data_IF_451950455731
#
_entry.id   IF_451950455731
#
_cell.length_a   1.000
_cell.length_b   1.000
_cell.length_c   1.000
_cell.angle_alpha   90.00
_cell.angle_beta   90.00
_cell.angle_gamma   90.00
#
_symmetry.space_group_name_H-M   'P 1'
#
loop_
_entity.id
_entity.type
_entity.pdbx_description
1 polymer ?
#
# COMPACT_ATOMS: atom_id res chain seq x y z
N UNK A 1 13.99 -7.28 25.58
CA UNK A 1 14.99 -7.87 26.58
C UNK A 1 15.75 -7.00 26.66
N UNK A 2 15.66 -6.31 27.95
CA UNK A 2 16.22 -4.99 28.56
C UNK A 2 18.17 -5.64 28.57
N UNK A 3 18.78 -5.30 27.67
CA UNK A 3 20.34 -5.19 27.63
C UNK A 3 21.11 -5.35 29.36
N UNK A 4 20.36 -4.56 29.81
CA UNK A 4 20.35 -4.00 31.52
C UNK A 4 21.11 -5.40 31.90
N UNK A 5 19.83 -6.13 32.10
CA UNK A 5 19.98 -7.43 33.06
C UNK A 5 21.14 -8.36 32.52
N UNK A 6 21.88 -7.92 31.54
CA UNK A 6 23.08 -8.54 30.91
C UNK A 6 24.19 -7.90 31.34
N UNK A 7 24.36 -6.82 31.85
CA UNK A 7 25.44 -5.94 32.03
C UNK A 7 26.25 -6.23 33.69
N UNK A 8 25.75 -7.42 34.57
CA UNK A 8 26.17 -7.49 35.55
C UNK A 8 26.30 -9.22 35.50
N UNK A 9 26.22 -9.73 34.63
CA UNK A 9 26.16 -11.41 34.88
C UNK A 9 27.95 -11.82 34.85
N UNK A 10 27.98 -12.89 35.59
CA UNK A 10 28.98 -13.32 35.82
C UNK A 10 29.73 -13.92 34.88
N UNK A 11 31.37 -14.01 34.59
CA UNK A 11 31.61 -14.74 33.55
C UNK A 11 31.49 -16.06 33.07
N UNK A 12 31.32 -16.58 34.11
CA UNK A 12 30.62 -18.44 34.55
C UNK A 12 29.26 -18.64 34.42
N UNK A 13 28.41 -17.74 33.89
CA UNK A 13 26.96 -17.97 34.07
C UNK A 13 26.59 -18.79 32.72
N UNK A 14 26.30 -19.78 32.50
CA UNK A 14 25.26 -20.09 31.52
C UNK A 14 24.57 -19.52 30.67
N UNK A 15 24.81 -19.35 29.15
CA UNK A 15 24.50 -18.44 28.17
C UNK A 15 22.39 -18.92 28.10
N UNK A 16 22.47 -20.53 28.58
CA UNK A 16 20.88 -20.70 28.51
C UNK A 16 20.25 -20.05 29.63
N UNK A 17 20.46 -19.42 31.42
CA UNK A 17 19.84 -19.17 31.33
C UNK A 17 19.33 -17.82 31.58
N UNK A 18 19.75 -17.12 30.34
CA UNK A 18 19.77 -16.00 30.23
C UNK A 18 18.98 -15.86 28.82
N UNK A 19 18.49 -17.31 28.11
CA UNK A 19 17.68 -17.00 26.91
C UNK A 19 16.19 -17.10 27.20
N UNK A 20 15.74 -16.50 26.36
CA UNK A 20 13.88 -16.36 26.13
C UNK A 20 13.60 -17.33 25.23
N UNK A 21 12.79 -18.14 25.56
CA UNK A 21 12.04 -19.19 24.95
C UNK A 21 11.21 -18.34 23.52
N UNK A 22 11.03 -19.20 22.41
CA UNK A 22 10.04 -18.48 21.41
C UNK A 22 8.83 -19.02 21.35
N UNK A 23 7.81 -18.04 21.73
CA UNK A 23 6.56 -19.02 21.61
C UNK A 23 6.02 -18.79 20.81
N UNK A 24 4.69 -19.26 20.02
CA UNK A 24 4.27 -19.62 19.35
C UNK A 24 3.38 -17.72 18.73
N UNK A 25 3.46 -17.33 19.84
CA UNK A 25 2.60 -15.25 19.43
C UNK A 25 3.90 -14.79 19.13
N UNK A 26 5.23 -15.18 18.91
CA UNK A 26 5.95 -14.31 18.34
C UNK A 26 6.71 -15.02 16.63
N UNK A 27 5.77 -15.93 16.17
CA UNK A 27 5.97 -16.70 15.25
C UNK A 27 4.73 -16.45 14.30
N UNK A 28 5.30 -15.67 13.10
CA UNK A 28 4.48 -15.92 11.58
C UNK A 28 4.89 -17.09 10.78
N UNK A 29 3.54 -17.63 9.79
CA UNK A 29 3.65 -18.60 9.15
C UNK A 29 4.79 -17.58 7.93
N UNK A 30 5.31 -18.80 6.59
CA UNK A 30 5.78 -17.82 5.58
C UNK A 30 5.01 -17.92 4.37
N UNK A 31 3.74 -18.42 4.72
CA UNK A 31 3.00 -18.28 3.68
C UNK A 31 1.59 -17.55 4.08
N UNK A 32 1.89 -16.47 5.21
CA UNK A 32 1.17 -14.92 5.57
C UNK A 32 0.99 -14.38 4.63
N UNK A 33 -0.76 -14.03 4.35
CA UNK A 33 -0.91 -13.00 3.81
C UNK A 33 -0.26 -11.96 3.98
N UNK A 34 -0.41 -10.79 2.81
CA UNK A 34 0.01 -9.58 3.29
C UNK A 34 -0.45 -8.58 4.03
N UNK A 35 -1.36 -8.75 4.04
CA UNK A 35 -2.52 -8.06 4.94
C UNK A 35 -2.05 -8.71 6.76
N UNK A 36 -1.95 -10.36 6.71
CA UNK A 36 -1.31 -10.39 8.16
C UNK A 36 -0.42 -10.12 8.51
N UNK A 37 0.61 -10.39 7.78
CA UNK A 37 1.55 -9.41 7.75
C UNK A 37 2.17 -8.21 8.40
N UNK A 38 1.09 -7.34 8.08
CA UNK A 38 1.00 -5.72 8.05
C UNK A 38 0.55 -5.59 9.46
N UNK A 39 -0.78 -5.69 9.85
CA UNK A 39 -1.31 -6.49 11.19
C UNK A 39 -0.49 -6.97 12.38
N UNK A 40 0.58 -8.11 12.06
CA UNK A 40 0.94 -8.65 12.96
C UNK A 40 2.59 -7.41 12.79
N UNK A 41 3.30 -6.82 11.80
CA UNK A 41 4.22 -5.83 12.25
C UNK A 41 3.45 -4.53 12.79
N UNK A 42 2.25 -4.55 12.99
CA UNK A 42 1.74 -3.59 13.71
C UNK A 42 1.29 -3.14 14.68
N UNK A 43 1.45 -4.59 15.71
CA UNK A 43 1.37 -5.11 16.98
C UNK A 43 2.66 -4.86 17.50
N UNK A 44 3.81 -5.34 16.84
CA UNK A 44 4.88 -5.90 17.26
C UNK A 44 6.22 -5.10 16.56
N UNK A 45 7.45 -5.25 16.71
CA UNK A 45 8.44 -4.95 15.56
C UNK A 45 8.51 -5.56 14.74
N UNK A 46 9.11 -6.88 15.04
CA UNK A 46 9.46 -8.35 14.43
C UNK A 46 8.72 -9.31 14.92
N UNK A 47 8.67 -10.36 14.49
CA UNK A 47 8.51 -11.65 14.29
C UNK A 47 8.95 -12.92 14.09
N UNK A 48 9.15 -14.22 14.20
CA UNK A 48 9.93 -15.22 13.34
C UNK A 48 9.11 -15.90 12.59
N UNK A 49 10.19 -16.17 11.62
CA UNK A 49 9.55 -16.81 10.32
C UNK A 49 9.27 -18.00 10.57
N UNK A 50 8.12 -18.85 10.95
CA UNK A 50 8.09 -20.33 11.09
C UNK A 50 7.55 -20.78 9.76
N UNK A 51 8.01 -22.43 9.83
CA UNK A 51 8.19 -23.20 8.98
C UNK A 51 8.49 -24.40 8.90
N UNK A 52 7.87 -25.78 8.64
CA UNK A 52 8.47 -27.52 8.75
C UNK A 52 9.19 -27.02 10.43
N UNK A 53 8.79 -26.60 11.15
CA UNK A 53 9.07 -27.46 12.65
C UNK A 53 10.46 -26.28 13.01
N UNK A 54 10.98 -25.51 12.27
CA UNK A 54 12.04 -24.67 12.22
C UNK A 54 11.66 -23.22 12.08
N UNK A 55 12.42 -22.02 12.63
CA UNK A 55 12.78 -20.64 12.52
C UNK A 55 13.38 -20.64 11.46
N UNK A 56 13.05 -19.99 10.21
CA UNK A 56 13.96 -19.74 8.72
C UNK A 56 14.33 -18.40 8.62
N UNK A 57 13.75 -17.46 9.73
CA UNK A 57 14.17 -15.98 9.33
C UNK A 57 13.67 -14.86 10.84
N UNK A 58 13.55 -13.77 10.55
CA UNK A 58 12.98 -13.25 11.11
C UNK A 58 12.44 -11.57 10.43
N UNK A 59 11.34 -11.40 10.40
CA UNK A 59 10.63 -10.63 9.92
C UNK A 59 10.34 -9.21 10.57
N UNK A 60 10.30 -7.80 9.96
CA UNK A 60 10.77 -6.74 10.34
C UNK A 60 9.99 -6.18 9.85
N UNK A 61 10.10 -4.49 10.16
CA UNK A 61 8.88 -3.39 9.31
C UNK A 61 9.85 -3.05 8.35
N UNK A 62 11.21 -3.12 8.50
CA UNK A 62 12.32 -2.84 7.40
C UNK A 62 11.90 -3.67 5.84
N UNK A 63 11.89 -4.64 6.32
CA UNK A 63 11.26 -6.07 4.82
C UNK A 63 10.33 -5.72 4.25
N UNK A 64 9.32 -4.45 4.59
CA UNK A 64 8.17 -3.84 3.42
C UNK A 64 8.76 -2.86 3.24
N UNK A 65 10.22 -2.64 3.09
CA UNK A 65 11.07 -1.59 2.13
C UNK A 65 11.60 -2.94 1.02
N UNK A 66 11.82 -3.96 1.20
CA UNK A 66 12.55 -4.80 0.09
C UNK A 66 11.03 -5.27 -1.31
N UNK A 67 12.07 -5.81 -2.40
CA UNK A 67 11.35 -5.80 -3.21
C UNK A 67 10.07 -6.84 -3.30
N UNK A 68 10.11 -8.10 -2.50
CA UNK A 68 9.02 -8.89 -2.21
C UNK A 68 7.71 -7.53 -1.86
N UNK A 69 7.47 -6.74 -1.16
CA UNK A 69 6.58 -5.74 -0.59
C UNK A 69 6.42 -5.00 -1.71
N UNK A 70 7.13 -4.32 -2.41
CA UNK A 70 7.30 -3.57 -3.44
C UNK A 70 6.68 -3.97 -5.30
N UNK A 71 6.82 -5.42 -5.13
CA UNK A 71 6.37 -6.08 -6.04
C UNK A 71 5.07 -6.59 -6.03
N UNK A 72 4.68 -6.82 -4.69
CA UNK A 72 3.18 -7.25 -3.97
C UNK A 72 2.18 -6.13 -4.48
N UNK A 73 2.66 -4.53 -3.69
CA UNK A 73 1.82 -3.13 -4.04
C UNK A 73 2.11 -3.17 -4.96
N UNK A 74 2.92 -2.81 -6.00
CA UNK A 74 2.68 -2.82 -7.64
C UNK A 74 1.89 -3.40 -8.22
N UNK A 75 1.73 -4.60 -7.97
CA UNK A 75 0.75 -5.60 -9.18
C UNK A 75 -0.94 -5.37 -8.41
N UNK A 76 -0.83 -5.15 -7.34
CA UNK A 76 -2.35 -4.29 -6.40
C UNK A 76 -2.57 -3.57 -7.32
N UNK A 77 -1.56 -2.15 -7.12
CA UNK A 77 -2.21 -0.96 -7.47
C UNK A 77 -2.44 -1.15 -8.56
N UNK A 78 -1.86 -1.83 -9.55
CA UNK A 78 -1.62 -1.30 -11.13
C UNK A 78 -3.49 -2.49 -11.28
N UNK A 79 -3.62 -3.56 -10.72
CA UNK A 79 -4.98 -3.78 -10.87
C UNK A 79 -5.82 -2.91 -10.79
N UNK A 80 -5.70 -2.06 -9.32
CA UNK A 80 -6.81 -1.27 -8.98
C UNK A 80 -6.94 -0.20 -10.30
N UNK A 81 -5.86 0.54 -10.46
CA UNK A 81 -5.79 1.37 -12.00
C UNK A 81 -6.44 0.63 -13.12
N UNK A 82 -6.11 -0.18 -13.47
CA UNK A 82 -7.68 -0.99 -14.60
C UNK A 82 -8.60 -0.92 -13.95
N UNK A 83 -8.91 -1.27 -12.64
CA UNK A 83 -10.60 -1.11 -12.29
C UNK A 83 -11.29 0.05 -12.42
N UNK A 84 -10.17 1.43 -12.20
CA UNK A 84 -11.07 2.33 -11.79
C UNK A 84 -11.16 2.80 -12.94
N UNK A 85 -10.03 2.62 -14.29
CA UNK A 85 -10.39 3.34 -15.53
C UNK A 85 -11.46 2.45 -16.59
N UNK A 86 -12.05 1.28 -16.05
CA UNK A 86 -13.38 0.54 -16.06
C UNK A 86 -14.53 1.25 -15.59
N UNK A 87 -14.71 1.50 -14.58
CA UNK A 87 -15.68 1.94 -13.70
C UNK A 87 -16.15 3.29 -14.25
N UNK A 88 -14.75 4.22 -14.20
CA UNK A 88 -14.84 5.71 -15.03
C UNK A 88 -15.50 5.45 -16.29
N UNK A 89 -15.47 4.64 -17.26
CA UNK A 89 -16.26 4.79 -18.36
C UNK A 89 -17.40 4.10 -18.60
N UNK A 90 -17.85 3.53 -17.24
CA UNK A 90 -19.27 2.63 -17.66
C UNK A 90 -19.97 3.76 -16.57
N UNK A 91 -19.42 4.70 -15.84
CA UNK A 91 -20.64 5.22 -14.74
C UNK A 91 -20.45 6.70 -15.18
N UNK A 92 -19.10 6.83 -15.72
CA UNK A 92 -18.91 8.48 -16.03
C UNK A 92 -17.66 8.54 -17.49
N UNK A 93 -18.77 8.46 -18.48
CA UNK A 93 -18.19 8.03 -19.79
C UNK A 93 -17.62 9.98 -20.30
N UNK A 94 -18.37 10.62 -19.71
CA UNK A 94 -18.59 12.39 -20.06
C UNK A 94 -17.38 13.06 -18.17
N UNK A 95 -16.49 12.09 -17.44
CA UNK A 95 -15.64 12.37 -17.00
C UNK A 95 -15.14 13.88 -16.91
N UNK A 96 -14.64 14.69 -18.02
CA UNK A 96 -14.05 15.61 -18.21
C UNK A 96 -14.75 16.94 -18.12
N UNK A 97 -16.41 16.80 -18.60
CA UNK A 97 -17.02 17.89 -17.86
C UNK A 97 -17.74 17.66 -16.96
N UNK A 98 -17.46 16.35 -15.95
CA UNK A 98 -18.70 16.41 -14.62
C UNK A 98 -17.53 16.86 -13.55
N UNK A 99 -16.11 16.62 -13.68
CA UNK A 99 -15.36 16.57 -12.75
C UNK A 99 -14.34 17.89 -13.21
N UNK A 100 -13.88 18.63 -11.83
CA UNK A 100 -13.08 20.07 -12.93
C UNK A 100 -12.05 20.00 -12.41
N UNK A 101 -11.02 19.36 -13.47
CA UNK A 101 -9.72 19.04 -13.38
C UNK A 101 -8.59 20.68 -13.54
N UNK A 102 -8.21 20.16 -13.67
CA UNK A 102 -6.95 21.24 -14.00
C UNK A 102 -6.95 21.32 -15.65
N UNK A 103 -7.08 22.36 -16.03
CA UNK A 103 -6.87 22.59 -17.87
C UNK A 103 -5.59 22.12 -18.48
N UNK A 104 -4.66 21.77 -17.67
CA UNK A 104 -3.09 21.34 -18.33
C UNK A 104 -2.83 19.83 -17.99
N UNK A 105 -3.60 19.05 -17.07
CA UNK A 105 -4.07 17.79 -16.81
C UNK A 105 -4.63 17.36 -18.06
N UNK A 106 -5.38 18.06 -18.54
CA UNK A 106 -6.66 17.21 -19.35
C UNK A 106 -5.84 17.40 -20.58
N UNK A 107 -5.12 18.86 -20.86
CA UNK A 107 -4.62 19.06 -22.43
C UNK A 107 -3.11 18.00 -22.16
N UNK A 108 -2.60 17.47 -21.33
CA UNK A 108 -1.45 16.75 -21.21
C UNK A 108 -2.17 15.16 -21.91
N UNK A 109 -3.54 14.82 -21.59
CA UNK A 109 -3.83 13.46 -21.28
C UNK A 109 -4.41 13.26 -22.94
N UNK A 110 -4.65 14.44 -23.26
CA UNK A 110 -5.77 14.53 -24.92
C UNK A 110 -3.54 14.33 -25.46
N UNK A 111 -2.98 14.81 -25.46
CA UNK A 111 -1.70 14.87 -26.04
C UNK A 111 -0.97 13.51 -26.11
N UNK A 112 -1.01 13.10 -25.16
CA UNK A 112 -0.59 11.78 -24.97
C UNK A 112 -1.54 10.37 -25.70
N UNK A 113 -2.95 11.06 -25.42
CA UNK A 113 -3.68 10.06 -26.63
C UNK A 113 -3.56 10.02 -27.81
N UNK A 114 -3.30 11.56 -28.62
CA UNK A 114 -3.04 11.76 -29.81
C UNK A 114 -2.16 11.27 -30.41
N UNK A 115 -1.07 11.37 -29.42
CA UNK A 115 0.67 10.68 -30.18
C UNK A 115 0.63 9.43 -30.01
N UNK A 116 -0.38 8.34 -29.11
CA UNK A 116 -0.63 6.82 -29.43
C UNK A 116 -0.94 6.52 -30.25
N UNK A 117 -2.28 7.01 -30.60
CA UNK A 117 -3.56 7.01 -31.86
C UNK A 117 -2.70 7.42 -33.21
N UNK A 118 -1.06 8.54 -33.21
CA UNK A 118 -0.66 8.62 -34.35
C UNK A 118 0.30 7.02 -34.63
N UNK A 119 0.48 6.45 -33.44
CA UNK A 119 1.60 5.35 -33.41
C UNK A 119 0.44 4.33 -33.32
N UNK A 120 -0.79 4.53 -33.65
CA UNK A 120 -1.76 2.96 -34.08
C UNK A 120 -2.01 2.22 -32.53
N UNK A 121 -1.89 2.68 -31.37
CA UNK A 121 -2.01 1.90 -30.19
C UNK A 121 -3.70 3.02 -29.88
N UNK A 122 -4.56 2.18 -30.07
CA UNK A 122 -6.30 2.31 -29.96
C UNK A 122 -6.84 1.86 -28.52
N UNK A 123 -6.03 2.82 -27.29
CA UNK A 123 -6.55 2.37 -25.92
C UNK A 123 -7.52 4.00 -25.41
N UNK A 124 -8.51 4.18 -25.19
CA UNK A 124 -9.42 4.57 -24.13
C UNK A 124 -8.58 6.21 -23.77
N UNK A 125 -9.07 7.39 -24.03
CA UNK A 125 -8.65 8.38 -23.94
C UNK A 125 -8.30 8.35 -22.08
N UNK A 126 -9.03 7.48 -21.03
CA UNK A 126 -9.05 7.42 -20.03
C UNK A 126 -7.47 7.03 -19.53
N UNK A 127 -6.81 5.73 -20.59
CA UNK A 127 -5.79 5.18 -20.14
C UNK A 127 -4.73 5.67 -20.02
N UNK A 128 -4.72 7.33 -20.67
CA UNK A 128 -3.73 8.37 -20.17
C UNK A 128 -4.06 9.24 -19.14
N UNK A 129 -4.93 9.08 -18.70
CA UNK A 129 -5.04 9.61 -17.00
C UNK A 129 -4.12 8.76 -16.10
N UNK A 130 -3.43 9.85 -15.26
CA UNK A 130 -2.67 9.20 -14.24
C UNK A 130 -3.44 9.09 -13.19
N UNK A 131 -2.81 8.03 -11.79
CA UNK A 131 -3.73 7.49 -11.34
C UNK A 131 -4.01 8.36 -10.06
N UNK A 132 -3.38 9.88 -10.02
CA UNK A 132 -4.38 10.90 -8.97
C UNK A 132 -5.47 11.52 -9.58
N UNK A 133 -5.58 11.64 -11.43
CA UNK A 133 -6.51 12.24 -11.99
C UNK A 133 -7.54 11.25 -11.92
N UNK A 134 -7.61 9.73 -11.62
CA UNK A 134 -8.74 8.80 -11.70
C UNK A 134 -9.02 8.62 -10.33
N UNK A 135 -8.11 9.07 -9.06
CA UNK A 135 -8.73 9.21 -7.89
C UNK A 135 -9.23 10.32 -7.70
N UNK A 136 -9.27 11.54 -8.30
CA UNK A 136 -9.69 13.07 -8.61
C UNK A 136 -11.26 12.58 -8.92
N UNK A 137 -11.44 11.41 -10.21
CA UNK A 137 -12.65 11.64 -10.62
C UNK A 137 -13.54 10.18 -9.75
N UNK A 138 -12.84 9.50 -9.83
CA UNK A 138 -13.51 8.83 -8.76
C UNK A 138 -14.58 9.49 -7.37
N UNK A 139 -13.52 10.13 -6.60
CA UNK A 139 -14.00 10.80 -5.33
C UNK A 139 -14.99 11.88 -5.93
N UNK A 140 -15.13 12.66 -6.97
CA UNK A 140 -16.07 13.47 -7.28
C UNK A 140 -17.13 13.30 -8.07
N UNK A 141 -17.23 11.66 -8.31
CA UNK A 141 -18.69 11.42 -9.01
C UNK A 141 -19.47 10.20 -7.85
N UNK A 142 -20.57 10.35 -7.65
CA UNK A 142 -20.79 9.76 -6.51
C UNK A 142 -21.33 7.95 -6.85
N UNK A 143 -21.32 7.82 -8.06
CA UNK A 143 -21.74 6.34 -8.63
C UNK A 143 -20.38 5.48 -8.68
N UNK A 144 -19.02 6.28 -8.53
CA UNK A 144 -17.61 5.61 -8.37
C UNK A 144 -17.41 5.78 -7.48
N UNK A 145 -17.44 7.02 -6.34
CA UNK A 145 -17.20 6.20 -4.82
C UNK A 145 -18.16 5.41 -4.03
N UNK A 146 -19.82 5.19 -4.39
CA UNK A 146 -20.22 4.48 -3.89
C UNK A 146 -20.01 2.94 -4.50
N UNK A 147 -19.52 2.95 -5.73
CA UNK A 147 -19.06 1.59 -6.54
C UNK A 147 -17.49 1.05 -5.65
N UNK A 148 -16.71 2.00 -5.37
CA UNK A 148 -15.59 1.52 -4.75
C UNK A 148 -16.18 1.10 -2.90
N UNK A 149 -17.29 1.26 -2.73
CA UNK A 149 -17.67 0.93 -1.00
C UNK A 149 -17.56 2.32 -0.22
N UNK A 150 -17.06 3.65 -0.95
CA UNK A 150 -17.07 4.85 -0.14
C UNK A 150 -18.47 5.40 0.31
N UNK A 151 -18.23 5.80 2.13
CA UNK A 151 -19.52 6.88 1.94
C UNK A 151 -20.12 7.92 1.93
N UNK A 152 -18.64 8.35 1.21
CA UNK A 152 -18.83 10.08 0.92
C UNK A 152 -17.87 10.44 0.13
N UNK A 153 -17.86 11.02 -0.77
CA UNK A 153 -16.38 12.41 -1.77
C UNK A 153 -15.74 12.25 -0.30
N UNK A 154 -15.94 12.96 0.48
CA UNK A 154 -14.40 13.56 1.93
C UNK A 154 -13.91 12.23 2.06
N UNK A 155 -14.53 11.38 1.94
CA UNK A 155 -14.06 9.85 2.75
C UNK A 155 -13.22 9.30 1.42
N UNK A 156 -13.88 9.18 0.43
CA UNK A 156 -12.78 9.16 -1.03
C UNK A 156 -11.76 9.65 -1.61
N UNK A 157 -12.08 11.07 -1.45
CA UNK A 157 -11.17 11.81 -1.47
C UNK A 157 -9.61 11.45 -0.52
N UNK A 158 -9.99 11.37 0.78
CA UNK A 158 -9.54 11.39 1.74
C UNK A 158 -8.11 10.26 1.26
N UNK A 159 -9.16 8.89 1.40
CA UNK A 159 -8.52 7.69 1.79
C UNK A 159 -7.14 7.32 0.14
N UNK A 160 -8.27 7.50 -0.92
CA UNK A 160 -7.37 7.63 -2.49
C UNK A 160 -6.29 8.19 -2.32
N UNK A 161 -5.75 9.43 -1.46
CA UNK A 161 -5.08 10.59 -1.54
C UNK A 161 -4.56 9.95 -0.52
N UNK A 162 -4.17 8.66 -0.04
CA UNK A 162 -3.25 8.30 0.88
C UNK A 162 -3.06 7.07 -0.04
N UNK A 163 -3.60 6.31 -1.24
CA UNK A 163 -3.48 5.56 -2.08
C UNK A 163 -2.20 6.12 -3.09
N UNK A 164 -2.96 7.13 -3.72
CA UNK A 164 -1.94 8.08 -4.37
C UNK A 164 -0.55 8.28 -3.96
N UNK A 165 -0.83 8.63 -2.61
CA UNK A 165 0.96 8.68 -1.93
C UNK A 165 1.63 7.47 -1.83
N UNK A 166 1.27 6.17 -1.67
CA UNK A 166 1.58 5.03 -1.16
C UNK A 166 2.00 4.92 -3.06
N UNK A 167 0.93 4.48 -4.08
CA UNK A 167 1.65 4.46 -5.23
C UNK A 167 2.37 4.87 -6.04
N UNK A 168 2.53 6.52 -5.45
CA UNK A 168 3.98 7.25 -5.84
C UNK A 168 5.12 6.60 -5.27
N UNK A 169 4.85 6.35 -4.28
CA UNK A 169 6.18 5.55 -3.71
C UNK A 169 6.89 4.14 -3.94
N UNK A 170 5.55 3.44 -4.16
CA UNK A 170 5.75 2.06 -4.72
C UNK A 170 6.28 2.55 -6.38
N UNK A 171 5.99 3.57 -7.35
CA UNK A 171 6.38 3.65 -8.10
C UNK A 171 7.53 4.59 -8.43
N UNK A 172 8.54 4.93 -7.89
CA UNK A 172 9.39 5.33 -7.84
C UNK A 172 10.73 4.74 -6.80
N UNK A 173 10.51 3.96 -6.44
CA UNK A 173 11.29 2.54 -5.87
C UNK A 173 11.20 3.54 -4.22
N UNK A 174 10.77 4.92 -3.57
CA UNK A 174 10.82 5.05 -2.33
C UNK A 174 10.21 4.37 -1.14
N UNK A 175 10.32 4.83 -0.20
CA UNK A 175 10.58 3.84 1.13
C UNK A 175 8.77 3.93 1.24
N UNK A 176 8.25 2.52 1.39
CA UNK A 176 6.84 2.31 1.71
C UNK A 176 6.83 3.10 3.36
N UNK A 177 7.34 2.28 4.25
CA UNK A 177 7.65 2.45 5.55
C UNK A 177 8.94 3.72 5.83
N UNK A 178 8.20 4.87 6.53
CA UNK A 178 9.24 5.55 6.62
C UNK A 178 9.51 6.08 8.23
N UNK A 179 8.39 6.18 8.58
CA UNK A 179 8.73 5.90 10.25
C UNK A 179 8.20 4.80 11.25
N UNK A 180 9.38 3.98 12.00
CA UNK A 180 8.39 3.25 12.74
C UNK A 180 7.91 3.25 14.27
N UNK A 181 7.54 4.67 14.30
CA UNK A 181 6.60 5.24 15.29
C UNK A 181 7.53 5.58 16.72
N UNK A 182 8.48 5.06 16.52
CA UNK A 182 9.42 5.26 17.87
C UNK A 182 10.00 6.51 17.83
N UNK A 183 9.93 7.77 18.23
CA UNK A 183 10.29 9.13 18.35
C UNK A 183 9.79 10.21 17.53
N UNK A 184 10.22 11.04 17.09
CA UNK A 184 9.65 12.40 16.80
C UNK A 184 9.95 12.68 15.05
N UNK A 185 9.95 10.97 14.16
CA UNK A 185 10.12 11.02 12.98
C UNK A 185 9.00 11.43 12.23
N UNK A 186 8.92 12.30 10.92
CA UNK A 186 7.42 12.24 10.19
C UNK A 186 7.34 11.30 9.08
N UNK A 187 6.27 10.79 8.60
CA UNK A 187 6.64 10.37 7.12
C UNK A 187 5.43 9.15 7.35
N UNK A 188 5.27 8.10 6.76
CA UNK A 188 4.52 6.68 6.82
C UNK A 188 4.62 5.80 7.22
N UNK A 189 4.03 5.59 8.89
CA UNK A 189 4.16 4.79 9.65
C UNK A 189 3.19 3.30 9.36
N UNK A 190 3.26 1.93 10.09
CA UNK A 190 2.82 0.79 9.57
C UNK A 190 1.49 0.80 9.69
N UNK A 191 0.91 1.13 10.89
CA UNK A 191 -0.34 1.75 10.63
C UNK A 191 -1.45 2.58 9.75
N UNK A 192 -0.39 3.02 9.05
CA UNK A 192 -1.10 4.39 7.73
C UNK A 192 -0.78 3.36 6.56
N UNK A 193 0.35 1.94 6.19
CA UNK A 193 0.33 1.39 5.52
C UNK A 193 -0.68 0.23 5.14
N UNK A 194 -1.12 0.23 6.37
CA UNK A 194 -2.16 -1.41 6.99
C UNK A 194 -3.57 -0.54 6.73
N UNK A 195 -3.61 0.88 6.76
CA UNK A 195 -5.19 1.49 6.53
C UNK A 195 -5.74 1.82 5.00
N UNK A 196 -4.11 1.85 4.47
CA UNK A 196 -4.01 2.68 3.15
C UNK A 196 -4.15 0.68 2.38
N UNK A 197 -3.72 -0.03 2.26
CA UNK A 197 -3.98 -1.44 1.76
C UNK A 197 -5.02 -2.14 2.31
N UNK A 198 -5.81 -1.67 3.86
CA UNK A 198 -6.94 -2.44 3.86
C UNK A 198 -8.35 -1.60 2.54
N UNK A 199 -7.80 -0.04 2.45
CA UNK A 199 -8.75 0.56 1.35
C UNK A 199 -8.28 0.35 0.24
N UNK A 200 -6.99 -0.15 -0.52
CA UNK A 200 -6.64 -0.81 -1.43
C UNK A 200 -7.50 -2.03 -2.21
N UNK A 201 -7.53 -3.54 -0.89
CA UNK A 201 -8.17 -4.29 -0.90
C UNK A 201 -9.59 -4.48 -1.19
N UNK A 202 -10.41 -3.29 -0.13
CA UNK A 202 -11.95 -2.77 -0.22
C UNK A 202 -12.12 -2.63 -1.95
N UNK A 203 -11.83 -1.37 -2.15
CA UNK A 203 -12.13 -0.85 -3.15
C UNK A 203 -11.98 -2.38 -4.55
N UNK A 204 -10.85 -3.04 -4.65
CA UNK A 204 -10.84 -4.07 -5.53
C UNK A 204 -11.92 -5.54 -4.87
N UNK A 205 -12.05 -5.17 -4.43
CA UNK A 205 -13.23 -6.49 -3.77
C UNK A 205 -14.71 -6.15 -4.19
N UNK A 206 -14.95 -4.37 -4.27
CA UNK A 206 -15.79 -3.94 -4.19
C UNK A 206 -16.31 -3.92 -5.51
N UNK A 207 -15.12 -3.85 -6.44
CA UNK A 207 -15.22 -3.72 -8.39
C UNK A 207 -14.82 -4.70 -8.85
#
# INVERSE_FOLDING_TARGET
>A
MELEHLQDVAADDQVAAHTNPVTLEEVISTDATFDEVLSALYEEPFYFLGGRNRLTGILTRADLNTSPAMIHLFDRITLLEERFRELILDEAPHWKERVPLDPNVVEDIEERHADARRSNIELDEIHYAQFSTLATIISNIEACWDACGFSSDHRASSQLDDLTELRNSVAHSQLIIQHTGEGLGKGRTIGKVEQTYTTLTDCLDAL
#
